data_IF_821455888952
#
_entry.id   IF_821455888952
#
_cell.length_a   1.000
_cell.length_b   1.000
_cell.length_c   1.000
_cell.angle_alpha   90.00
_cell.angle_beta   90.00
_cell.angle_gamma   90.00
#
_symmetry.space_group_name_H-M   'P 1'
#
loop_
_entity.id
_entity.type
_entity.pdbx_description
1 polymer ?
#
# COMPACT_ATOMS: atom_id res chain seq x y z
N UNK A 1 -14.00 10.68 41.38
CA UNK A 1 -13.25 10.67 40.34
C UNK A 1 -13.74 10.54 38.97
N UNK A 2 -13.94 10.89 37.54
CA UNK A 2 -14.54 9.68 37.02
C UNK A 2 -13.51 10.32 35.99
N UNK A 3 -12.68 8.94 35.31
CA UNK A 3 -11.57 8.59 34.25
C UNK A 3 -12.17 8.21 33.10
N UNK A 4 -11.80 8.87 31.88
CA UNK A 4 -11.86 8.18 30.47
C UNK A 4 -11.04 7.09 30.34
N UNK A 5 -12.17 5.87 29.66
CA UNK A 5 -11.12 4.43 29.42
C UNK A 5 -11.72 4.18 27.97
N UNK A 6 -10.71 3.90 27.30
CA UNK A 6 -10.93 3.66 25.89
C UNK A 6 -11.14 2.34 26.15
N UNK A 7 -12.41 1.65 26.05
CA UNK A 7 -12.84 0.44 25.42
C UNK A 7 -12.49 0.40 23.72
N UNK A 8 -11.67 -0.97 23.60
CA UNK A 8 -11.71 -1.46 21.60
C UNK A 8 -12.38 -2.80 21.96
N UNK A 9 -13.81 -3.28 21.40
CA UNK A 9 -14.13 -4.36 20.78
C UNK A 9 -13.91 -5.12 20.05
N UNK A 10 -12.69 -6.15 19.59
CA UNK A 10 -12.75 -5.91 18.47
C UNK A 10 -13.61 -7.68 18.29
N UNK A 11 -14.33 -8.36 17.41
CA UNK A 11 -14.99 -9.45 17.29
C UNK A 11 -13.70 -10.74 17.66
N UNK A 12 -13.58 -11.57 18.52
CA UNK A 12 -13.25 -12.84 18.41
C UNK A 12 -13.01 -12.92 17.14
N UNK A 13 -11.47 -13.32 16.84
CA UNK A 13 -11.15 -13.64 15.64
C UNK A 13 -11.71 -14.94 15.40
N UNK A 14 -12.42 -14.63 14.27
CA UNK A 14 -12.88 -15.95 13.27
C UNK A 14 -12.31 -16.92 13.94
N UNK A 15 -12.31 -18.54 14.14
CA UNK A 15 -11.57 -19.25 14.52
C UNK A 15 -10.73 -19.74 12.66
N UNK A 16 -11.61 -19.33 12.19
CA UNK A 16 -10.79 -19.52 10.81
C UNK A 16 -10.23 -18.04 10.16
N UNK A 17 -9.22 -17.89 9.86
CA UNK A 17 -8.73 -16.86 8.93
C UNK A 17 -9.54 -16.58 8.13
N UNK A 18 -9.73 -15.33 7.76
CA UNK A 18 -10.47 -14.84 6.28
C UNK A 18 -9.49 -14.71 5.07
N UNK A 19 -9.12 -15.81 4.20
CA UNK A 19 -8.34 -15.24 3.06
C UNK A 19 -8.98 -14.39 2.02
N UNK A 20 -7.85 -13.75 1.05
CA UNK A 20 -8.76 -13.36 0.58
C UNK A 20 -9.73 -13.82 -0.82
N UNK A 21 -9.83 -14.65 -1.59
CA UNK A 21 -11.14 -15.15 -1.78
C UNK A 21 -12.46 -15.23 -1.27
N UNK A 22 -12.43 -15.39 0.30
CA UNK A 22 -13.04 -15.34 1.00
C UNK A 22 -13.98 -13.76 1.17
N UNK A 23 -13.47 -12.79 1.01
CA UNK A 23 -13.75 -11.37 1.35
C UNK A 23 -15.07 -11.37 0.50
N UNK A 24 -15.31 -11.81 -0.78
CA UNK A 24 -17.07 -11.99 -1.27
C UNK A 24 -17.93 -12.28 -0.77
N UNK A 25 -17.78 -13.67 0.32
CA UNK A 25 -18.36 -14.18 0.85
C UNK A 25 -19.13 -13.45 2.57
N UNK A 26 -18.61 -12.49 2.47
CA UNK A 26 -18.63 -12.32 4.02
C UNK A 26 -20.45 -11.23 4.11
N UNK A 27 -20.78 -11.86 5.09
CA UNK A 27 -21.87 -11.97 5.13
C UNK A 27 -22.23 -10.12 5.67
N UNK A 28 -23.15 -9.41 5.08
CA UNK A 28 -23.69 -8.05 5.29
C UNK A 28 -25.34 -7.73 5.18
N UNK A 29 -25.15 -7.08 6.22
CA UNK A 29 -27.09 -6.28 6.34
C UNK A 29 -27.38 -5.27 5.74
N UNK A 30 -28.23 -5.90 5.01
CA UNK A 30 -29.00 -4.51 3.94
C UNK A 30 -30.56 -3.89 5.11
N UNK A 31 -30.47 -2.86 5.03
CA UNK A 31 -31.72 -1.72 5.82
C UNK A 31 -32.89 -2.68 6.15
N UNK A 32 -33.42 -3.81 4.85
CA UNK A 32 -34.54 -4.49 4.94
C UNK A 32 -34.61 -5.19 5.98
N UNK A 33 -33.05 -5.45 6.88
CA UNK A 33 -32.63 -6.53 7.65
C UNK A 33 -31.83 -7.65 7.29
N UNK A 34 -32.13 -7.85 5.88
CA UNK A 34 -31.72 -9.41 5.22
C UNK A 34 -30.69 -9.33 5.21
N UNK A 35 -29.78 -10.74 5.50
CA UNK A 35 -28.55 -11.09 5.62
C UNK A 35 -27.83 -11.41 4.10
N UNK A 36 -26.89 -10.64 3.06
CA UNK A 36 -26.58 -11.08 2.01
C UNK A 36 -25.01 -11.31 2.09
N UNK A 37 -24.51 -12.16 0.88
CA UNK A 37 -22.55 -12.04 0.43
C UNK A 37 -22.67 -10.56 -0.23
N UNK A 38 -21.32 -9.97 0.36
CA UNK A 38 -20.71 -8.77 -0.36
C UNK A 38 -21.22 -9.26 -1.86
N UNK A 39 -20.05 -10.06 -2.16
CA UNK A 39 -20.13 -10.60 -3.39
C UNK A 39 -21.87 -9.98 -4.52
N UNK A 40 -22.66 -9.85 -3.44
CA UNK A 40 -24.21 -9.70 -4.20
C UNK A 40 -24.00 -8.52 -4.86
N UNK A 41 -23.62 -7.37 -3.91
CA UNK A 41 -23.66 -5.56 -4.13
C UNK A 41 -22.14 -5.27 -4.51
N UNK A 42 -21.13 -5.80 -4.41
CA UNK A 42 -19.61 -5.18 -4.70
C UNK A 42 -18.84 -6.24 -5.21
N UNK A 43 -17.70 -6.07 -6.17
CA UNK A 43 -16.74 -6.79 -6.53
C UNK A 43 -15.50 -6.67 -5.85
N UNK A 44 -15.39 -7.68 -5.41
CA UNK A 44 -13.51 -7.34 -5.20
C UNK A 44 -12.79 -7.72 -6.02
N UNK A 45 -11.32 -7.18 -5.95
CA UNK A 45 -10.17 -7.05 -6.52
C UNK A 45 -9.11 -6.76 -5.98
N UNK A 46 -8.05 -7.83 -5.93
CA UNK A 46 -6.91 -7.36 -4.69
C UNK A 46 -6.07 -6.84 -6.35
N UNK A 47 -5.51 -5.42 -5.93
CA UNK A 47 -4.53 -4.88 -6.53
C UNK A 47 -3.09 -5.07 -5.92
N UNK A 48 -1.75 -5.22 -7.07
CA UNK A 48 -0.66 -4.74 -6.58
C UNK A 48 -0.51 -3.81 -6.07
N UNK A 49 0.15 -3.20 -5.54
CA UNK A 49 0.83 -1.87 -4.86
C UNK A 49 1.96 -1.96 -3.53
N UNK A 50 2.43 -0.90 -3.39
CA UNK A 50 3.07 -0.05 -2.27
C UNK A 50 2.43 -0.29 -0.69
N UNK A 51 2.77 -1.57 0.44
CA UNK A 51 1.69 -1.27 1.60
C UNK A 51 1.80 -0.18 2.23
N UNK A 52 2.58 0.41 2.31
CA UNK A 52 3.31 1.99 2.58
C UNK A 52 3.18 3.08 1.88
N UNK A 53 2.50 4.33 1.97
CA UNK A 53 2.90 5.38 1.56
C UNK A 53 4.08 6.10 2.08
N UNK A 54 5.35 5.85 1.45
CA UNK A 54 6.60 7.23 1.56
C UNK A 54 6.41 8.26 1.50
N UNK A 55 6.87 9.39 2.21
CA UNK A 55 7.20 10.47 2.30
C UNK A 55 8.44 11.31 2.33
N UNK A 56 9.24 12.44 1.44
CA UNK A 56 10.29 13.16 2.12
C UNK A 56 9.65 14.31 1.45
N UNK A 57 9.95 15.20 2.55
CA UNK A 57 9.50 16.66 2.80
C UNK A 57 7.81 16.84 1.90
N UNK A 58 7.11 15.99 2.67
CA UNK A 58 5.95 16.10 2.39
C UNK A 58 5.17 15.31 1.20
N UNK A 59 6.20 15.13 -0.02
CA UNK A 59 6.07 14.47 -1.15
C UNK A 59 6.15 13.21 -1.22
N UNK A 60 4.93 12.16 -1.85
CA UNK A 60 5.27 11.20 -1.84
C UNK A 60 6.96 10.77 -2.95
N UNK A 61 7.59 9.82 -2.34
CA UNK A 61 8.49 8.99 -2.78
C UNK A 61 8.14 7.57 -3.16
N UNK A 62 9.13 7.00 -3.86
CA UNK A 62 9.22 5.38 -4.26
C UNK A 62 10.84 5.42 -3.87
N UNK A 63 11.41 4.82 -2.71
CA UNK A 63 13.14 4.69 -2.53
C UNK A 63 13.48 3.82 -3.30
N UNK A 64 14.40 4.11 -4.05
CA UNK A 64 15.17 2.66 -4.97
C UNK A 64 16.31 2.59 -4.31
N UNK A 65 16.97 1.73 -3.61
CA UNK A 65 18.20 1.69 -3.36
C UNK A 65 18.84 0.58 -4.43
N UNK A 66 20.28 0.48 -4.60
CA UNK A 66 21.15 -0.16 -5.13
C UNK A 66 22.43 -0.03 -4.53
N UNK A 67 22.89 -1.48 -5.16
CA UNK A 67 24.43 -1.59 -3.78
C UNK A 67 25.31 -1.44 -5.16
N UNK A 68 26.59 -0.07 -4.75
CA UNK A 68 27.64 -0.18 -6.03
C UNK A 68 28.65 -1.05 -5.96
N UNK A 69 28.90 -1.81 -7.24
CA UNK A 69 30.02 -2.66 -7.62
C UNK A 69 31.07 -2.12 -7.04
N UNK A 70 31.50 -3.24 -6.66
CA UNK A 70 32.97 -3.77 -6.13
C UNK A 70 34.00 -2.44 -6.80
N UNK A 71 34.95 -2.08 -5.62
CA UNK A 71 36.10 -1.05 -6.58
C UNK A 71 34.97 0.09 -7.15
N UNK A 72 33.70 0.34 -7.33
CA UNK A 72 33.28 1.62 -7.56
C UNK A 72 33.18 2.85 -6.72
N UNK A 73 33.14 3.80 -7.09
CA UNK A 73 32.70 5.46 -6.10
C UNK A 73 31.81 5.77 -5.99
N UNK A 74 31.00 6.38 -5.23
CA UNK A 74 29.57 7.20 -5.07
C UNK A 74 29.38 8.25 -5.73
N UNK A 75 30.55 9.25 -6.56
CA UNK A 75 29.92 10.18 -7.38
C UNK A 75 29.86 9.44 -8.87
N UNK A 76 31.03 8.44 -9.32
CA UNK A 76 30.83 7.48 -10.48
C UNK A 76 29.41 7.10 -10.86
N UNK A 77 28.85 6.77 -9.66
CA UNK A 77 27.56 5.92 -9.38
C UNK A 77 26.21 7.06 -9.54
N UNK A 78 26.61 7.94 -8.69
CA UNK A 78 25.06 8.74 -8.98
C UNK A 78 25.59 9.78 -10.42
N UNK A 79 26.48 9.71 -11.18
CA UNK A 79 26.75 10.35 -12.55
C UNK A 79 25.88 9.86 -13.34
N UNK A 80 26.32 8.55 -13.58
CA UNK A 80 25.96 6.71 -14.07
C UNK A 80 24.10 6.62 -13.81
N UNK A 81 23.78 7.25 -12.87
CA UNK A 81 22.40 7.18 -12.15
C UNK A 81 21.61 8.07 -13.27
N UNK A 82 22.33 9.18 -12.60
CA UNK A 82 21.70 11.03 -13.03
C UNK A 82 21.47 10.87 -14.89
N UNK A 83 22.59 10.61 -15.36
CA UNK A 83 22.58 9.93 -17.24
C UNK A 83 21.45 9.56 -17.64
N UNK A 84 20.95 8.25 -16.62
CA UNK A 84 20.16 7.44 -17.26
C UNK A 84 18.65 7.78 -16.97
N UNK A 85 18.67 8.63 -16.06
CA UNK A 85 17.41 9.45 -15.38
C UNK A 85 17.23 10.97 -16.24
N UNK A 86 17.87 11.23 -17.01
CA UNK A 86 18.07 12.51 -17.68
C UNK A 86 17.77 12.43 -18.98
N UNK A 87 17.53 10.89 -19.63
CA UNK A 87 16.92 10.67 -20.90
C UNK A 87 15.11 10.88 -21.11
N UNK A 88 15.04 11.11 -22.42
CA UNK A 88 13.57 11.60 -22.14
C UNK A 88 12.91 10.46 -22.60
N UNK A 89 11.82 10.82 -21.76
CA UNK A 89 10.85 9.69 -21.62
C UNK A 89 10.86 8.85 -20.65
N UNK A 90 11.93 8.92 -20.03
CA UNK A 90 12.72 7.32 -18.85
C UNK A 90 11.70 8.05 -17.77
N UNK A 91 11.82 9.41 -17.28
CA UNK A 91 10.88 10.44 -16.00
C UNK A 91 9.55 10.58 -17.15
N UNK A 92 8.44 10.18 -16.54
CA UNK A 92 6.73 11.21 -16.59
C UNK A 92 6.99 12.17 -16.50
N UNK A 93 6.80 13.58 -17.10
CA UNK A 93 6.53 14.72 -16.73
C UNK A 93 5.89 14.62 -15.04
N UNK A 94 6.36 15.58 -14.52
CA UNK A 94 5.82 16.27 -12.96
C UNK A 94 6.68 15.36 -11.58
N UNK A 95 7.41 14.20 -12.41
CA UNK A 95 8.37 13.39 -11.62
C UNK A 95 9.50 14.00 -11.25
N UNK A 96 9.59 14.09 -10.15
CA UNK A 96 11.76 14.54 -9.76
C UNK A 96 12.14 13.28 -9.17
N UNK A 97 13.28 13.58 -9.20
CA UNK A 97 14.51 13.05 -8.54
C UNK A 97 15.68 13.67 -7.83
#
# INVERSE_FOLDING_TARGET
>A
TVRNVGVRLWLDTPQKQIYRNELGNLPIRAPDGRIMRLSTVARVKFVAGQPRLTRNNLAQIVPVTARIRDGGSLGAAITAVQRVLARPGMIPRGIYY
#
